data_IF_827835685332
#
_entry.id   IF_827835685332
#
_cell.length_a   1.000
_cell.length_b   1.000
_cell.length_c   1.000
_cell.angle_alpha   90.00
_cell.angle_beta   90.00
_cell.angle_gamma   90.00
#
_symmetry.space_group_name_H-M   'P 1'
#
loop_
_entity.id
_entity.type
_entity.pdbx_description
1 polymer ?
#
# COMPACT_ATOMS: atom_id res chain seq x y z
N UNK A 1 -4.87 25.29 -10.22
CA UNK A 1 -5.08 24.55 -11.74
C UNK A 1 -4.45 23.25 -11.65
N UNK A 2 -5.48 22.19 -12.54
CA UNK A 2 -4.57 20.73 -11.82
C UNK A 2 -3.76 20.44 -13.30
N UNK A 3 -2.19 19.91 -12.38
CA UNK A 3 -1.03 19.65 -13.51
C UNK A 3 -1.25 18.42 -14.30
N UNK A 4 -1.57 18.36 -15.41
CA UNK A 4 -1.13 17.02 -15.77
C UNK A 4 0.32 16.20 -16.31
N UNK A 5 -0.05 14.65 -16.55
CA UNK A 5 1.59 14.63 -16.54
C UNK A 5 1.31 14.76 -18.24
N UNK A 6 2.37 14.46 -18.64
CA UNK A 6 3.13 14.82 -20.37
C UNK A 6 2.48 13.72 -21.07
N UNK A 7 2.03 13.85 -22.36
CA UNK A 7 1.52 12.49 -23.14
C UNK A 7 2.65 11.75 -23.75
N UNK A 8 3.49 12.01 -24.15
CA UNK A 8 4.66 11.64 -25.25
C UNK A 8 5.91 11.58 -24.56
N UNK A 9 6.83 10.87 -24.82
CA UNK A 9 8.22 11.27 -24.93
C UNK A 9 8.88 12.82 -25.54
N UNK A 10 9.48 13.65 -24.57
CA UNK A 10 9.56 15.12 -24.78
C UNK A 10 10.72 15.54 -23.41
N UNK A 11 11.03 16.70 -23.93
CA UNK A 11 11.78 17.48 -22.87
C UNK A 11 11.15 17.99 -21.56
N UNK A 12 9.76 18.15 -22.33
CA UNK A 12 8.23 18.45 -20.96
C UNK A 12 8.15 17.31 -19.87
N UNK A 13 8.11 15.71 -20.71
CA UNK A 13 8.15 14.77 -19.76
C UNK A 13 9.66 14.60 -19.10
N UNK A 14 10.82 14.97 -19.75
CA UNK A 14 11.86 14.60 -18.96
C UNK A 14 11.78 15.62 -17.48
N UNK A 15 11.68 16.54 -17.91
CA UNK A 15 11.19 17.70 -16.66
C UNK A 15 10.03 17.34 -15.60
N UNK A 16 9.25 16.72 -16.39
CA UNK A 16 7.95 16.59 -15.28
C UNK A 16 9.01 15.31 -14.22
N UNK A 17 9.50 14.17 -15.00
CA UNK A 17 10.18 13.03 -13.91
C UNK A 17 11.29 13.69 -13.36
N UNK A 18 11.99 14.77 -13.46
CA UNK A 18 12.90 15.30 -12.74
C UNK A 18 12.45 15.93 -11.49
N UNK A 19 11.58 16.74 -11.90
CA UNK A 19 10.56 17.59 -10.47
C UNK A 19 9.73 16.72 -9.86
N UNK A 20 9.14 14.79 -10.34
CA UNK A 20 8.98 13.94 -9.67
C UNK A 20 9.97 13.18 -8.61
N UNK A 21 11.16 13.21 -9.07
CA UNK A 21 12.28 13.40 -8.23
C UNK A 21 12.32 13.97 -7.04
N UNK A 22 12.37 15.57 -7.00
CA UNK A 22 12.75 16.66 -6.31
C UNK A 22 11.75 16.39 -5.50
N UNK A 23 10.58 16.42 -6.01
CA UNK A 23 9.41 16.27 -4.91
C UNK A 23 9.84 15.02 -4.23
N UNK A 24 10.06 14.31 -4.73
CA UNK A 24 9.76 12.69 -3.63
C UNK A 24 10.90 12.81 -2.52
N UNK A 25 12.12 13.55 -3.09
CA UNK A 25 13.20 13.62 -2.50
C UNK A 25 13.24 14.61 -1.06
N UNK A 26 12.29 15.34 -1.86
CA UNK A 26 12.34 16.73 -0.36
C UNK A 26 11.57 15.82 0.44
N UNK A 27 10.51 15.17 0.22
CA UNK A 27 9.59 14.22 1.15
C UNK A 27 10.91 13.40 2.57
N UNK A 28 11.82 12.96 1.83
CA UNK A 28 12.56 12.31 2.71
C UNK A 28 12.99 12.99 4.13
N UNK A 29 13.03 13.82 3.81
CA UNK A 29 13.49 14.99 5.14
C UNK A 29 12.66 14.51 6.15
N UNK A 30 10.95 14.45 5.82
CA UNK A 30 10.04 13.79 7.43
C UNK A 30 9.95 13.14 7.63
N UNK A 31 9.48 12.82 8.91
CA UNK A 31 9.14 11.85 9.48
C UNK A 31 8.98 10.26 8.57
N UNK A 32 9.85 9.39 8.43
CA UNK A 32 9.38 7.95 8.13
C UNK A 32 8.38 6.43 8.67
N UNK A 33 8.63 7.02 9.80
CA UNK A 33 7.50 6.37 11.05
C UNK A 33 6.66 5.52 9.97
N UNK A 34 5.97 4.68 10.40
CA UNK A 34 4.69 3.99 9.84
C UNK A 34 3.49 4.30 10.53
N UNK A 35 2.52 5.38 9.62
CA UNK A 35 1.07 5.31 10.79
C UNK A 35 0.47 4.89 10.33
N UNK A 36 0.91 3.66 9.46
CA UNK A 36 -1.04 2.55 9.14
C UNK A 36 -1.20 1.74 9.71
N UNK A 37 -2.23 1.23 9.58
CA UNK A 37 -2.67 0.01 10.61
C UNK A 37 -1.76 -1.49 9.90
N UNK A 38 -1.33 -1.52 8.75
CA UNK A 38 -0.47 -2.62 8.60
C UNK A 38 1.10 -2.72 8.50
N UNK A 39 1.71 -4.02 9.35
CA UNK A 39 3.10 -3.58 9.57
C UNK A 39 3.82 -3.77 8.25
N UNK A 40 5.22 -3.29 7.81
CA UNK A 40 5.93 -3.28 6.83
C UNK A 40 6.97 -3.78 7.17
N UNK A 41 8.24 -4.69 6.73
CA UNK A 41 9.36 -4.88 6.27
C UNK A 41 10.43 -4.19 6.90
N UNK A 42 10.42 -2.77 6.70
CA UNK A 42 11.09 -1.25 6.57
C UNK A 42 10.88 -1.00 7.81
N UNK A 43 9.83 -1.48 9.03
CA UNK A 43 9.72 -0.81 10.25
C UNK A 43 10.67 -1.33 11.37
N UNK A 44 11.25 -2.01 10.41
CA UNK A 44 12.49 -2.80 11.93
C UNK A 44 13.35 -1.35 11.49
N UNK A 45 13.71 -0.62 10.44
CA UNK A 45 15.03 0.36 10.22
C UNK A 45 14.32 1.74 10.98
N UNK A 46 15.44 1.84 11.47
CA UNK A 46 14.93 3.86 11.68
C UNK A 46 15.19 4.82 10.43
N UNK A 47 14.64 5.99 10.97
CA UNK A 47 14.23 7.10 9.46
C UNK A 47 15.56 6.95 9.27
N UNK A 48 16.75 7.39 9.72
CA UNK A 48 17.83 7.41 9.56
C UNK A 48 18.28 6.15 8.17
N UNK A 49 18.31 5.13 8.58
CA UNK A 49 18.37 3.98 7.30
C UNK A 49 17.41 3.64 6.27
N UNK A 50 16.34 4.23 6.81
CA UNK A 50 14.77 4.13 5.92
C UNK A 50 14.95 5.08 4.63
N UNK A 51 15.49 6.10 5.33
CA UNK A 51 16.01 7.64 4.44
C UNK A 51 17.10 7.16 3.73
N UNK A 52 18.44 6.39 4.00
CA UNK A 52 19.60 6.10 3.02
C UNK A 52 19.10 4.75 2.17
N UNK A 53 18.03 3.86 2.28
CA UNK A 53 17.38 2.96 1.54
C UNK A 53 16.70 3.25 0.32
N UNK A 54 15.78 4.83 1.05
CA UNK A 54 15.24 5.47 -0.13
C UNK A 54 15.74 6.11 -1.31
N UNK A 55 16.74 6.72 -0.71
CA UNK A 55 17.71 7.18 -1.77
C UNK A 55 18.62 6.12 -2.69
N UNK A 56 18.67 4.96 -2.14
CA UNK A 56 19.18 4.52 -3.01
C UNK A 56 18.36 3.87 -4.10
N UNK A 57 17.38 3.35 -3.74
CA UNK A 57 16.31 3.08 -4.90
C UNK A 57 16.20 4.59 -5.87
N UNK A 58 16.18 5.50 -5.43
CA UNK A 58 15.69 6.97 -6.23
C UNK A 58 17.13 6.73 -7.19
N UNK A 59 18.53 6.97 -6.48
CA UNK A 59 19.70 6.75 -7.58
C UNK A 59 19.36 5.68 -8.26
N UNK A 60 19.39 4.19 -7.82
CA UNK A 60 19.20 3.30 -9.13
C UNK A 60 18.12 3.35 -9.70
N UNK A 61 17.14 4.16 -9.40
CA UNK A 61 16.30 4.12 -10.11
C UNK A 61 16.30 5.42 -11.58
N UNK A 62 16.58 6.11 -11.51
CA UNK A 62 17.62 7.51 -12.25
C UNK A 62 18.26 6.70 -13.14
N UNK A 63 19.20 6.17 -12.65
CA UNK A 63 20.09 5.39 -13.66
C UNK A 63 19.20 4.00 -14.57
N UNK A 64 18.34 3.42 -14.04
CA UNK A 64 17.41 2.65 -14.79
C UNK A 64 16.85 3.64 -15.77
N UNK A 65 16.32 4.93 -15.38
CA UNK A 65 14.93 5.12 -16.53
C UNK A 65 15.96 5.81 -17.13
N UNK A 66 17.27 6.41 -17.58
CA UNK A 66 18.66 6.71 -18.31
C UNK A 66 18.44 5.37 -19.10
N UNK A 67 19.38 4.24 -18.94
CA UNK A 67 19.61 2.98 -19.34
C UNK A 67 18.21 2.51 -20.32
N UNK A 68 16.94 3.01 -19.98
CA UNK A 68 15.75 2.52 -20.62
C UNK A 68 15.21 3.31 -21.46
N UNK A 69 15.60 4.72 -21.48
CA UNK A 69 15.52 6.02 -22.61
C UNK A 69 16.62 5.65 -23.62
N UNK A 70 17.90 5.47 -23.10
CA UNK A 70 18.91 5.25 -24.41
C UNK A 70 18.67 3.70 -25.15
N UNK A 71 18.29 3.01 -24.68
CA UNK A 71 17.99 1.90 -25.19
C UNK A 71 16.79 1.79 -25.94
N UNK A 72 16.35 2.84 -26.14
CA UNK A 72 14.76 3.57 -26.96
C UNK A 72 13.70 2.58 -27.14
N UNK A 73 13.67 1.42 -25.89
CA UNK A 73 12.27 0.14 -26.31
C UNK A 73 11.15 0.74 -26.70
N UNK A 74 10.39 -0.03 -27.48
CA UNK A 74 9.16 0.01 -27.87
C UNK A 74 8.29 -0.38 -25.97
N UNK A 75 7.03 -0.13 -26.31
CA UNK A 75 6.41 -0.12 -25.35
C UNK A 75 5.77 -1.53 -24.35
N UNK A 76 5.70 -2.43 -25.87
CA UNK A 76 5.58 -4.45 -25.73
C UNK A 76 6.49 -4.63 -25.07
N UNK A 77 7.81 -4.35 -25.74
CA UNK A 77 9.45 -4.84 -25.39
C UNK A 77 9.16 -4.96 -23.71
N UNK A 78 8.79 -3.89 -23.14
CA UNK A 78 9.21 -3.27 -22.08
C UNK A 78 8.08 -4.30 -20.99
N UNK A 79 6.98 -4.75 -21.56
CA UNK A 79 5.82 -5.26 -20.71
C UNK A 79 6.74 -6.75 -21.19
N UNK A 80 7.12 -7.55 -21.32
CA UNK A 80 8.06 -8.55 -21.64
C UNK A 80 8.95 -8.67 -20.78
N UNK A 81 9.81 -7.58 -20.68
CA UNK A 81 11.06 -7.66 -19.93
C UNK A 81 11.33 -7.14 -18.79
N UNK A 82 9.82 -6.64 -18.08
CA UNK A 82 9.82 -5.64 -17.04
C UNK A 82 9.88 -6.81 -15.97
N UNK A 83 10.09 -8.03 -15.70
CA UNK A 83 10.50 -9.03 -14.57
C UNK A 83 11.54 -8.95 -14.16
N UNK A 84 12.33 -8.97 -16.16
CA UNK A 84 13.36 -9.39 -15.50
C UNK A 84 14.62 -7.69 -15.41
N UNK A 85 14.12 -6.39 -15.76
CA UNK A 85 14.54 -5.31 -15.48
C UNK A 85 14.22 -4.70 -13.94
N UNK A 86 13.34 -5.64 -13.56
CA UNK A 86 13.27 -5.02 -12.15
C UNK A 86 13.55 -5.92 -11.16
N UNK A 87 13.83 -7.02 -11.80
CA UNK A 87 14.57 -8.32 -10.84
C UNK A 87 16.25 -7.39 -10.60
N UNK A 88 16.66 -7.20 -11.80
CA UNK A 88 18.05 -6.76 -11.77
C UNK A 88 18.24 -5.33 -11.11
N UNK A 89 17.22 -4.78 -10.88
CA UNK A 89 17.45 -3.41 -9.83
C UNK A 89 17.08 -3.49 -9.02
N UNK A 90 15.86 -4.49 -8.53
CA UNK A 90 16.48 -4.99 -6.97
C UNK A 90 17.48 -5.62 -6.33
N UNK A 91 18.07 -6.17 -6.91
CA UNK A 91 19.61 -6.67 -6.97
C UNK A 91 20.33 -6.05 -6.58
N UNK A 92 20.73 -5.21 -7.77
CA UNK A 92 21.18 -3.75 -7.49
C UNK A 92 21.31 -2.65 -6.13
N UNK A 93 20.31 -2.49 -6.10
CA UNK A 93 19.72 -1.56 -4.85
C UNK A 93 19.68 -2.50 -3.67
N UNK A 94 19.83 -4.25 -3.61
CA UNK A 94 19.96 -4.92 -2.59
C UNK A 94 21.37 -5.11 -2.00
N UNK A 95 21.91 -5.25 -3.15
CA UNK A 95 23.40 -5.12 -2.79
C UNK A 95 24.12 -3.80 -2.83
N UNK A 96 23.65 -3.18 -2.82
CA UNK A 96 24.08 -1.80 -2.60
C UNK A 96 23.97 -1.20 -1.20
N UNK A 97 22.26 -1.59 -0.80
CA UNK A 97 22.10 -1.66 0.74
C UNK A 97 22.96 -2.23 1.37
N UNK A 98 23.11 -4.22 1.49
CA UNK A 98 24.11 -4.77 1.95
C UNK A 98 25.60 -4.06 1.94
N UNK A 99 25.67 -3.86 0.86
CA UNK A 99 28.01 -3.02 1.31
C UNK A 99 27.60 -1.87 2.25
N UNK A 100 26.32 -1.36 2.33
CA UNK A 100 26.79 -0.19 3.37
C UNK A 100 26.12 -0.52 4.60
N UNK A 101 25.50 -1.42 4.93
CA UNK A 101 25.45 -1.72 6.53
C UNK A 101 27.00 -3.05 6.35
N UNK A 102 26.82 -3.41 5.81
CA UNK A 102 28.30 -4.60 5.89
C UNK A 102 28.87 -4.84 4.93
N UNK A 103 29.80 -4.02 5.02
CA UNK A 103 31.61 -4.13 3.70
C UNK A 103 31.52 -5.52 3.69
N UNK A 104 31.87 -6.74 4.77
CA UNK A 104 32.22 -7.85 4.53
C UNK A 104 31.48 -8.91 4.09
N UNK A 105 29.53 -8.73 3.87
CA UNK A 105 28.93 -9.70 3.30
C UNK A 105 29.15 -9.70 2.01
N UNK A 106 29.75 -11.42 1.61
CA UNK A 106 29.18 -11.76 0.67
C UNK A 106 28.24 -12.32 0.12
N UNK A 107 27.29 -11.65 -0.38
CA UNK A 107 26.06 -11.97 -1.35
C UNK A 107 26.36 -13.25 -1.99
N UNK A 108 25.84 -14.33 -1.65
CA UNK A 108 25.92 -15.33 -2.58
C UNK A 108 24.63 -16.28 -3.22
N UNK A 109 23.55 -16.06 -2.89
CA UNK A 109 22.58 -16.38 -3.08
C UNK A 109 21.37 -15.57 -4.04
N UNK A 110 20.39 -15.79 -5.17
CA UNK A 110 19.65 -15.33 -5.73
C UNK A 110 18.12 -14.75 -4.81
N UNK A 111 18.17 -13.90 -4.93
CA UNK A 111 17.05 -12.83 -4.59
C UNK A 111 15.85 -13.80 -4.43
N UNK A 112 15.26 -13.88 -3.97
CA UNK A 112 13.60 -14.99 -3.81
C UNK A 112 12.56 -14.55 -3.89
N UNK A 113 11.78 -14.43 -4.79
CA UNK A 113 10.47 -14.65 -5.24
C UNK A 113 9.72 -13.02 -5.19
N UNK A 114 10.36 -12.40 -6.47
CA UNK A 114 9.61 -11.12 -6.82
C UNK A 114 8.50 -11.28 -7.54
N UNK A 115 7.44 -10.76 -7.20
CA UNK A 115 6.07 -10.57 -7.61
C UNK A 115 6.44 -8.64 -7.60
N UNK A 116 6.53 -8.19 -8.86
CA UNK A 116 5.84 -7.07 -8.99
C UNK A 116 4.24 -6.84 -9.07
N UNK A 117 3.94 -5.90 -8.63
CA UNK A 117 2.45 -5.59 -9.09
C UNK A 117 2.54 -4.74 -9.84
N UNK A 118 1.03 -5.05 -11.22
CA UNK A 118 0.73 -4.24 -12.17
C UNK A 118 0.99 -2.59 -11.80
N UNK A 119 0.73 -1.74 -10.63
CA UNK A 119 1.11 -0.83 -11.08
C UNK A 119 2.57 0.02 -11.35
N UNK A 120 3.46 -0.91 -10.72
CA UNK A 120 4.64 -1.04 -11.50
C UNK A 120 5.02 -0.62 -13.01
N UNK A 121 4.63 -1.42 -13.39
CA UNK A 121 4.31 -1.56 -15.01
C UNK A 121 4.21 -0.38 -15.41
N UNK A 122 2.82 0.51 -14.84
CA UNK A 122 2.04 1.90 -15.31
C UNK A 122 3.01 2.52 -14.81
N UNK A 123 3.93 2.84 -13.83
CA UNK A 123 4.81 3.67 -13.08
C UNK A 123 5.96 3.65 -14.61
N UNK A 124 6.52 2.63 -14.78
CA UNK A 124 7.50 2.53 -15.87
C UNK A 124 7.58 2.88 -16.82
N UNK A 125 5.52 2.62 -17.39
CA UNK A 125 5.54 3.63 -19.16
C UNK A 125 5.28 5.25 -18.44
N UNK A 126 4.43 5.31 -17.47
CA UNK A 126 4.30 7.03 -17.13
C UNK A 126 5.50 7.73 -17.58
N UNK A 127 6.90 7.11 -16.92
CA UNK A 127 7.97 7.69 -16.85
C UNK A 127 8.92 7.86 -17.66
N UNK A 128 8.89 6.68 -18.80
CA UNK A 128 9.46 6.57 -20.14
C UNK A 128 8.80 6.87 -21.24
N UNK A 129 7.53 6.43 -21.81
CA UNK A 129 6.60 6.74 -22.72
C UNK A 129 5.92 8.21 -22.64
N UNK A 130 5.49 8.31 -21.18
CA UNK A 130 4.45 9.03 -21.07
C UNK A 130 3.03 8.48 -21.25
N UNK A 131 1.37 9.30 -20.57
CA UNK A 131 0.41 8.99 -20.00
C UNK A 131 -0.14 8.44 -21.35
N UNK A 132 0.41 8.78 -22.64
CA UNK A 132 -0.95 8.16 -23.95
C UNK A 132 -0.29 6.66 -23.97
N UNK A 133 0.54 6.42 -23.31
CA UNK A 133 0.93 4.89 -23.20
C UNK A 133 0.13 3.84 -22.40
N UNK A 134 -0.75 4.56 -21.23
CA UNK A 134 -1.56 3.54 -20.61
C UNK A 134 -2.36 3.13 -20.97
N UNK A 135 -2.82 2.17 -21.21
CA UNK A 135 -4.45 1.50 -21.94
C UNK A 135 -5.67 2.40 -20.60
N UNK A 136 -6.45 2.68 -21.50
CA UNK A 136 -7.80 3.64 -21.06
C UNK A 136 -8.75 2.94 -20.17
N UNK A 137 -8.28 1.65 -19.62
CA UNK A 137 -9.37 0.85 -19.21
C UNK A 137 -9.08 0.60 -17.84
N UNK A 138 -7.54 1.26 -17.19
CA UNK A 138 -6.69 0.50 -16.20
C UNK A 138 -7.31 1.80 -14.84
N UNK A 139 -7.87 3.46 -15.35
CA UNK A 139 -8.18 3.83 -14.05
C UNK A 139 -8.82 4.64 -14.62
N UNK A 140 -9.76 5.59 -13.82
CA UNK A 140 -11.17 6.23 -14.01
C UNK A 140 -11.03 7.21 -15.28
N UNK A 141 -9.65 7.95 -15.44
CA UNK A 141 -9.64 8.83 -16.49
C UNK A 141 -9.08 8.90 -17.43
N UNK A 142 -9.27 9.59 -18.56
CA UNK A 142 -8.79 9.43 -19.48
C UNK A 142 -7.20 9.68 -19.58
N UNK A 143 -6.35 8.89 -20.58
CA UNK A 143 -4.73 8.87 -20.43
C UNK A 143 -3.96 10.07 -20.37
N UNK A 144 -4.64 10.67 -21.25
CA UNK A 144 -4.02 11.89 -22.06
C UNK A 144 -4.54 13.14 -20.22
N UNK A 145 -5.65 12.92 -19.77
CA UNK A 145 -5.98 13.93 -18.71
C UNK A 145 -5.49 13.12 -17.38
N UNK A 146 -4.25 12.69 -17.23
CA UNK A 146 -3.42 12.12 -16.20
C UNK A 146 -3.01 12.82 -15.19
N UNK A 147 -3.81 12.93 -13.76
CA UNK A 147 -3.11 14.09 -12.90
C UNK A 147 -1.91 13.43 -12.21
N UNK A 148 -1.06 14.99 -12.54
CA UNK A 148 0.49 14.76 -11.90
C UNK A 148 0.43 14.21 -10.41
N UNK A 149 -0.88 14.56 -9.64
CA UNK A 149 -0.81 13.68 -8.44
C UNK A 149 -1.05 12.06 -8.24
N UNK A 150 -1.61 12.21 -9.21
CA UNK A 150 -1.72 10.46 -9.43
C UNK A 150 -0.25 9.65 -9.92
N UNK A 151 0.38 9.70 -10.81
CA UNK A 151 1.65 9.33 -10.90
C UNK A 151 2.58 9.86 -9.63
N UNK A 152 2.43 10.72 -9.11
CA UNK A 152 3.15 10.84 -7.54
C UNK A 152 3.06 9.69 -6.67
N UNK A 153 1.45 9.83 -6.83
CA UNK A 153 1.14 8.42 -5.85
C UNK A 153 1.83 6.95 -6.20
N UNK A 154 1.88 6.98 -7.69
CA UNK A 154 2.10 5.46 -8.16
C UNK A 154 3.56 5.02 -7.65
N UNK A 155 4.30 6.60 -7.71
CA UNK A 155 5.92 6.88 -7.34
C UNK A 155 6.31 6.51 -6.27
N UNK A 156 5.24 6.90 -4.89
CA UNK A 156 5.97 6.96 -4.04
C UNK A 156 5.57 5.62 -3.24
N UNK A 157 4.72 4.73 -3.79
CA UNK A 157 4.43 3.58 -3.77
C UNK A 157 4.96 2.55 -3.76
N UNK A 158 5.44 3.23 -5.33
CA UNK A 158 6.90 2.01 -5.87
C UNK A 158 8.13 1.91 -4.67
N UNK A 159 8.55 3.10 -4.64
CA UNK A 159 9.61 3.32 -3.41
C UNK A 159 9.39 2.57 -2.05
N UNK A 160 8.32 2.72 -1.53
CA UNK A 160 8.30 1.64 0.01
C UNK A 160 8.11 0.81 -0.49
N UNK A 161 7.17 -0.09 -1.73
CA UNK A 161 7.07 -1.83 -2.49
C UNK A 161 8.58 -2.01 -2.48
N UNK A 162 9.74 -1.38 -3.05
CA UNK A 162 10.43 -2.07 -3.23
C UNK A 162 11.52 -2.20 -2.32
N UNK A 163 11.33 -1.08 -0.57
CA UNK A 163 11.80 -0.76 0.30
C UNK A 163 11.83 -2.08 0.68
N UNK A 164 10.58 -2.32 1.19
CA UNK A 164 9.52 -3.71 1.72
C UNK A 164 10.24 -4.72 1.08
N UNK A 165 10.53 -5.01 -0.11
CA UNK A 165 11.21 -6.01 -0.84
C UNK A 165 12.69 -6.04 -0.54
N UNK A 166 13.15 -5.39 -0.37
CA UNK A 166 14.64 -5.54 0.01
C UNK A 166 14.49 -6.31 1.22
N UNK A 167 13.80 -5.64 2.93
CA UNK A 167 13.91 -5.61 3.70
C UNK A 167 13.31 -7.52 4.01
N UNK A 168 12.65 -7.55 3.12
CA UNK A 168 12.01 -8.99 3.08
C UNK A 168 12.90 -10.06 2.59
N UNK A 169 13.52 -9.66 1.15
CA UNK A 169 14.83 -10.23 1.25
C UNK A 169 15.65 -10.47 2.26
N UNK A 170 16.23 -9.20 2.66
CA UNK A 170 17.00 -9.43 3.87
C UNK A 170 17.00 -10.61 4.93
N UNK A 171 15.24 -10.57 5.35
CA UNK A 171 14.79 -11.45 6.47
C UNK A 171 14.59 -12.72 6.20
N UNK A 172 14.44 -12.84 4.71
CA UNK A 172 14.77 -14.41 4.29
C UNK A 172 16.00 -15.48 4.15
N UNK A 173 16.85 -14.19 3.88
CA UNK A 173 18.34 -15.22 3.95
C UNK A 173 18.82 -15.19 5.09
N UNK A 174 18.45 -14.10 6.16
CA UNK A 174 18.70 -14.47 7.81
C UNK A 174 17.88 -15.53 8.70
N UNK A 175 16.95 -15.70 8.00
CA UNK A 175 16.16 -16.82 8.87
C UNK A 175 17.05 -17.86 8.27
N UNK A 176 17.54 -18.22 7.37
CA UNK A 176 19.13 -19.47 7.53
C UNK A 176 20.33 -19.12 7.87
N UNK A 177 20.23 -17.97 8.07
CA UNK A 177 21.67 -17.68 8.92
C UNK A 177 21.22 -16.70 9.83
N UNK A 178 21.01 -17.44 11.57
CA UNK A 178 21.02 -16.48 12.65
C UNK A 178 21.87 -15.32 13.57
N UNK A 179 22.63 -14.81 12.06
CA UNK A 179 23.37 -13.52 12.64
C UNK A 179 22.57 -12.08 12.62
N UNK A 180 21.47 -11.91 11.29
CA UNK A 180 20.79 -10.61 11.20
C UNK A 180 20.69 -9.77 12.24
N UNK A 181 20.32 -10.58 13.55
CA UNK A 181 19.87 -9.94 14.70
C UNK A 181 21.12 -9.22 15.31
N UNK A 182 22.26 -9.76 15.08
CA UNK A 182 23.65 -9.29 15.38
C UNK A 182 23.69 -8.16 14.87
N UNK A 183 23.34 -8.60 13.33
CA UNK A 183 23.96 -7.39 12.35
C UNK A 183 23.34 -6.07 12.70
N UNK A 184 21.86 -6.20 13.00
CA UNK A 184 21.15 -5.19 12.53
C UNK A 184 21.31 -4.03 14.01
N UNK A 185 21.63 -4.88 15.26
CA UNK A 185 22.25 -4.24 16.56
C UNK A 185 23.23 -3.97 16.54
N UNK A 186 24.12 -4.17 16.27
CA UNK A 186 25.51 -4.17 16.36
C UNK A 186 25.84 -2.64 15.46
N UNK A 187 24.91 -2.01 14.28
CA UNK A 187 25.73 -0.65 14.02
C UNK A 187 24.07 0.34 13.91
N UNK A 188 23.39 0.09 15.46
CA UNK A 188 22.40 0.71 15.06
C UNK A 188 21.34 0.85 14.43
N UNK A 189 20.78 0.02 13.48
CA UNK A 189 20.25 -0.26 12.57
C UNK A 189 18.74 -0.15 12.81
N UNK A 190 18.16 -0.76 13.56
CA UNK A 190 17.22 -0.95 13.88
C UNK A 190 16.22 0.49 14.56
N UNK A 191 14.80 0.42 14.44
CA UNK A 191 14.24 0.96 15.35
C UNK A 191 14.29 0.81 16.89
N UNK A 192 14.09 1.70 18.03
CA UNK A 192 14.18 1.48 19.07
C UNK A 192 13.15 0.28 19.55
N UNK A 193 11.98 0.11 18.95
CA UNK A 193 11.35 -0.70 19.19
C UNK A 193 11.22 -2.26 18.88
N UNK A 194 12.19 -2.16 18.30
CA UNK A 194 12.92 -3.57 17.53
C UNK A 194 14.61 -3.97 17.96
N UNK A 195 14.63 -3.81 18.95
CA UNK A 195 16.14 -3.75 19.92
C UNK A 195 15.87 -5.14 19.84
N UNK A 196 14.79 -6.05 20.85
CA UNK A 196 15.21 -7.29 21.25
C UNK A 196 14.47 -8.36 19.90
N UNK A 197 15.57 -9.62 20.38
CA UNK A 197 14.93 -10.07 19.54
C UNK A 197 13.83 -10.91 19.49
N UNK A 198 12.67 -11.08 20.50
CA UNK A 198 11.99 -11.15 20.72
C UNK A 198 10.77 -9.96 19.30
N UNK A 199 10.74 -8.80 19.78
CA UNK A 199 10.12 -7.75 19.32
C UNK A 199 10.52 -8.13 17.66
N UNK A 200 11.36 -8.08 16.79
CA UNK A 200 11.67 -8.78 15.70
C UNK A 200 11.07 -10.06 15.63
N UNK A 201 10.98 -10.69 16.05
CA UNK A 201 10.03 -12.02 15.65
C UNK A 201 8.82 -12.22 16.11
N UNK A 202 8.06 -11.05 16.65
CA UNK A 202 6.86 -10.64 16.92
C UNK A 202 6.29 -10.11 15.32
N UNK A 203 7.23 -9.24 15.29
CA UNK A 203 6.87 -8.28 13.88
C UNK A 203 6.91 -8.93 12.87
N UNK A 204 7.81 -10.20 12.62
CA UNK A 204 7.72 -10.88 11.32
C UNK A 204 6.52 -11.54 11.40
N UNK A 205 5.70 -12.49 12.60
CA UNK A 205 4.92 -13.35 12.54
C UNK A 205 3.77 -12.85 12.13
N UNK A 206 3.39 -11.24 12.64
CA UNK A 206 2.82 -10.44 12.44
C UNK A 206 2.61 -9.88 10.96
N UNK A 207 3.20 -9.92 10.12
CA UNK A 207 3.63 -9.72 8.71
C UNK A 207 3.70 -11.05 7.71
N UNK A 208 3.44 -12.14 8.64
CA UNK A 208 3.16 -13.20 7.91
C UNK A 208 1.53 -13.59 8.20
N UNK A 209 1.40 -13.31 9.25
CA UNK A 209 -0.49 -13.62 9.16
C UNK A 209 -1.30 -12.38 8.41
N UNK A 210 -0.59 -10.99 8.71
CA UNK A 210 -0.96 -10.50 7.39
C UNK A 210 -1.15 -10.46 6.31
N UNK A 211 -0.06 -10.86 5.75
CA UNK A 211 0.04 -11.19 4.60
C UNK A 211 -0.70 -12.67 4.06
N UNK A 212 -1.13 -14.03 4.95
CA UNK A 212 -1.85 -14.75 5.02
C UNK A 212 -3.34 -13.95 4.76
N UNK A 213 -4.09 -12.98 5.73
CA UNK A 213 -5.41 -12.83 5.46
C UNK A 213 -5.52 -11.81 4.36
N UNK A 214 -4.52 -11.20 3.98
CA UNK A 214 -3.97 -10.02 2.91
C UNK A 214 -4.52 -11.04 1.55
N UNK A 215 -4.01 -11.97 1.16
CA UNK A 215 -4.27 -13.03 0.00
C UNK A 215 -5.29 -13.99 0.10
N UNK A 216 -6.00 -14.05 0.73
CA UNK A 216 -6.62 -14.84 1.18
C UNK A 216 -8.57 -14.14 1.11
N UNK A 217 -8.40 -12.88 1.81
CA UNK A 217 -9.80 -12.21 1.94
C UNK A 217 -9.49 -10.61 1.77
N UNK A 218 -8.77 -9.61 1.90
CA UNK A 218 -8.88 -8.72 1.53
C UNK A 218 -8.13 -8.01 -0.10
N UNK A 219 -7.21 -9.19 -0.55
CA UNK A 219 -7.00 -8.67 -1.97
C UNK A 219 -8.32 -8.98 -2.91
N UNK A 220 -9.13 -10.62 -2.53
CA UNK A 220 -11.05 -10.20 -3.03
C UNK A 220 -11.36 -8.92 -2.68
N UNK A 221 -11.38 -8.87 -1.43
CA UNK A 221 -12.31 -7.83 -1.13
C UNK A 221 -11.96 -6.29 -2.26
N UNK A 222 -10.69 -6.33 -2.32
CA UNK A 222 -9.87 -5.02 -2.86
C UNK A 222 -10.06 -4.96 -4.12
N UNK A 223 -10.00 -6.47 -5.07
CA UNK A 223 -10.19 -6.65 -6.19
C UNK A 223 -11.95 -6.27 -6.72
N UNK A 224 -13.24 -6.74 -5.78
CA UNK A 224 -14.48 -6.70 -5.64
C UNK A 224 -15.09 -4.93 -5.93
N UNK A 225 -14.02 -4.63 -5.04
CA UNK A 225 -14.14 -2.71 -4.85
C UNK A 225 -13.42 -2.07 -5.83
N UNK A 226 -12.77 -2.66 -6.89
CA UNK A 226 -11.99 -2.32 -7.97
C UNK A 226 -10.92 -1.20 -7.00
N UNK A 227 -10.37 -1.54 -5.94
CA UNK A 227 -9.75 -0.70 -5.23
C UNK A 227 -8.11 -0.80 -4.46
N UNK A 228 -7.48 -0.48 -5.18
CA UNK A 228 -5.79 -0.74 -4.86
C UNK A 228 -5.32 -0.06 -3.74
N UNK A 229 -4.93 -0.55 -2.77
CA UNK A 229 -4.12 0.01 -1.49
C UNK A 229 -2.77 0.55 -2.06
N UNK A 230 -2.38 1.93 -1.42
CA UNK A 230 -1.05 2.47 -2.16
C UNK A 230 -0.63 3.00 -0.70
N UNK A 231 0.89 2.86 -0.39
CA UNK A 231 1.47 3.69 0.72
C UNK A 231 1.90 5.07 0.21
N UNK A 232 2.43 6.18 0.81
CA UNK A 232 2.83 7.56 0.83
C UNK A 232 3.36 8.06 1.39
N UNK A 233 4.16 8.60 1.52
CA UNK A 233 5.19 9.62 2.11
C UNK A 233 4.52 11.08 2.52
N UNK A 234 3.84 10.76 3.79
CA UNK A 234 3.21 12.12 3.82
C UNK A 234 4.46 12.76 5.26
N UNK A 235 3.98 14.11 5.64
CA UNK A 235 4.72 15.37 6.68
C UNK A 235 4.66 14.70 8.17
N UNK A 236 3.53 13.27 8.25
CA UNK A 236 3.18 12.66 9.65
C UNK A 236 4.13 11.22 9.03
N UNK A 237 4.65 10.78 8.16
CA UNK A 237 4.96 9.46 8.22
C UNK A 237 4.40 8.81 7.37
N UNK A 238 4.88 7.21 6.18
CA UNK A 238 4.41 6.62 5.75
C UNK A 238 2.38 6.17 6.23
N UNK A 239 1.64 6.66 5.27
CA UNK A 239 -0.08 6.74 5.39
C UNK A 239 -0.12 5.93 4.05
N UNK A 240 -0.95 5.27 4.20
CA UNK A 240 -1.84 4.41 3.41
C UNK A 240 -2.94 5.55 2.35
N UNK A 241 -3.44 4.96 1.18
CA UNK A 241 -4.37 5.35 0.24
C UNK A 241 -4.83 4.23 -0.24
N UNK A 242 -6.43 4.79 -0.79
CA UNK A 242 -7.08 3.42 -1.84
C UNK A 242 -6.96 4.55 -3.49
N UNK A 243 -6.56 4.38 -4.46
CA UNK A 243 -7.08 4.10 -5.96
C UNK A 243 -7.81 2.95 -6.42
N UNK A 244 -8.38 3.78 -7.52
CA UNK A 244 -9.31 3.06 -8.30
C UNK A 244 -8.41 2.11 -9.55
N UNK A 245 -8.85 0.95 -9.21
CA UNK A 245 -8.20 0.30 -10.37
C UNK A 245 -8.47 -0.88 -10.62
N UNK A 246 -9.01 -1.17 -12.29
CA UNK A 246 -9.79 -2.04 -13.55
C UNK A 246 -9.24 -2.98 -12.93
N UNK A 247 -9.51 -4.26 -12.83
CA UNK A 247 -8.78 -5.53 -12.39
C UNK A 247 -9.68 -6.67 -13.18
N UNK A 248 -10.66 -5.97 -14.21
CA UNK A 248 -11.44 -7.13 -14.77
C UNK A 248 -10.95 -8.61 -15.44
N UNK A 249 -9.70 -8.34 -15.60
CA UNK A 249 -8.59 -9.49 -16.76
C UNK A 249 -8.36 -10.64 -15.09
N UNK A 250 -8.01 -9.83 -13.94
CA UNK A 250 -7.44 -10.76 -12.90
C UNK A 250 -8.69 -11.53 -12.45
N UNK A 251 -10.41 -11.38 -12.29
CA UNK A 251 -11.66 -11.99 -12.02
C UNK A 251 -11.59 -13.30 -12.90
N UNK A 252 -10.99 -13.13 -14.18
CA UNK A 252 -11.10 -14.42 -15.00
C UNK A 252 -10.06 -15.68 -14.38
N UNK A 253 -9.24 -15.35 -13.46
CA UNK A 253 -7.69 -16.25 -13.11
C UNK A 253 -8.40 -16.64 -11.52
N UNK A 254 -9.70 -16.37 -11.12
CA UNK A 254 -9.46 -16.42 -9.91
C UNK A 254 -9.98 -17.99 -9.37
N UNK A 255 -9.63 -18.68 -8.08
CA UNK A 255 -9.93 -19.81 -7.81
C UNK A 255 -11.38 -20.30 -7.45
N UNK A 256 -11.83 -21.58 -7.36
CA UNK A 256 -13.10 -21.90 -7.21
C UNK A 256 -13.97 -21.13 -5.77
N UNK A 257 -12.63 -21.28 -4.73
CA UNK A 257 -12.95 -20.81 -3.19
C UNK A 257 -12.92 -19.53 -3.38
N UNK A 258 -12.24 -18.15 -4.15
CA UNK A 258 -12.09 -17.41 -4.12
C UNK A 258 -13.18 -16.38 -5.02
N UNK A 259 -13.70 -17.42 -6.24
CA UNK A 259 -15.49 -16.88 -6.47
C UNK A 259 -16.43 -17.49 -5.41
N UNK A 260 -15.87 -18.50 -4.54
CA UNK A 260 -17.38 -18.62 -3.59
C UNK A 260 -17.44 -17.64 -2.45
N UNK A 261 -16.15 -16.93 -2.35
CA UNK A 261 -16.00 -15.59 -1.10
C UNK A 261 -16.52 -14.39 -1.62
N UNK A 262 -16.27 -13.92 -2.91
CA UNK A 262 -16.73 -13.08 -3.79
C UNK A 262 -18.01 -13.02 -4.13
N UNK A 263 -18.73 -14.76 -4.25
CA UNK A 263 -20.63 -14.50 -4.06
C UNK A 263 -20.98 -14.35 -2.67
N UNK A 264 -20.17 -14.60 -1.29
CA UNK A 264 -20.25 -14.37 -0.53
C UNK A 264 -20.68 -12.70 -0.06
N UNK A 265 -19.58 -11.92 -0.67
CA UNK A 265 -19.54 -10.64 -0.86
C UNK A 265 -20.63 -9.79 -1.58
N UNK A 266 -20.84 -10.70 -2.40
CA UNK A 266 -22.13 -9.91 -3.01
C UNK A 266 -23.38 -9.81 -2.33
N UNK A 267 -23.72 -11.40 -1.97
CA UNK A 267 -25.04 -11.34 -1.02
C UNK A 267 -24.62 -10.47 0.51
N UNK A 268 -23.79 -10.66 1.02
CA UNK A 268 -23.89 -9.66 2.03
C UNK A 268 -24.32 -8.01 1.66
N UNK A 269 -24.15 -7.72 0.48
CA UNK A 269 -23.91 -6.43 -0.02
C UNK A 269 -25.42 -6.14 0.15
N UNK A 270 -26.53 -7.13 -0.71
CA UNK A 270 -27.87 -7.36 -1.15
C UNK A 270 -28.48 -7.86 0.01
N UNK A 271 -27.99 -8.19 1.10
CA UNK A 271 -28.74 -8.78 2.64
C UNK A 271 -28.22 -7.31 3.57
N UNK A 272 -27.19 -7.14 3.46
CA UNK A 272 -26.85 -6.08 4.59
C UNK A 272 -28.00 -4.98 4.97
N UNK A 273 -27.70 -4.11 3.57
CA UNK A 273 -28.76 -2.48 3.77
C UNK A 273 -30.26 -3.17 4.18
N UNK A 274 -30.87 -4.51 3.48
CA UNK A 274 -31.87 -5.25 3.89
C UNK A 274 -32.42 -4.91 5.74
N UNK A 275 -31.27 -5.71 6.16
CA UNK A 275 -31.25 -5.69 7.19
C UNK A 275 -30.84 -4.75 8.22
N UNK A 276 -30.19 -4.03 7.65
CA UNK A 276 -30.16 -2.16 8.39
C UNK A 276 -31.38 -1.55 8.09
N UNK A 277 -32.69 -1.43 7.59
CA UNK A 277 -33.67 -1.36 7.39
C UNK A 277 -34.39 -1.58 8.63
N UNK A 278 -34.27 -2.96 8.65
CA UNK A 278 -35.30 -3.76 9.44
C UNK A 278 -34.99 -3.11 10.87
N UNK A 279 -33.79 -3.39 11.19
CA UNK A 279 -33.05 -2.48 12.57
C UNK A 279 -33.55 -1.19 13.04
N UNK A 280 -33.11 -0.70 11.70
CA UNK A 280 -33.92 1.15 12.49
C UNK A 280 -35.31 1.48 12.23
N UNK A 281 -35.99 0.31 12.01
CA UNK A 281 -37.89 0.63 11.97
C UNK A 281 -37.80 0.02 13.34
N UNK A 282 -37.36 -1.94 13.62
CA UNK A 282 -37.55 -2.03 14.96
C UNK A 282 -37.41 -0.91 16.05
N UNK A 283 -36.23 -0.46 15.89
CA UNK A 283 -35.46 0.89 17.05
C UNK A 283 -36.25 1.61 16.99
N UNK A 284 -37.07 2.60 15.89
CA UNK A 284 -37.93 3.77 16.36
C UNK A 284 -39.06 3.03 16.69
N UNK A 285 -39.66 1.73 16.30
CA UNK A 285 -41.22 1.24 17.46
C UNK A 285 -40.78 1.18 19.12
N UNK A 286 -39.91 0.23 18.89
CA UNK A 286 -38.86 0.26 20.70
C UNK A 286 -38.91 2.00 21.34
N UNK A 287 -38.35 2.95 20.61
CA UNK A 287 -38.40 4.35 21.03
C UNK A 287 -39.60 4.34 21.28
N UNK A 288 -40.56 4.72 20.16
CA UNK A 288 -42.27 5.08 20.11
C UNK A 288 -42.98 4.15 21.72
N UNK A 289 -42.35 3.09 21.41
CA UNK A 289 -42.75 2.20 23.24
C UNK A 289 -42.68 2.80 24.26
N UNK A 290 -41.28 2.81 24.03
CA UNK A 290 -40.62 3.51 25.31
C UNK A 290 -41.39 5.00 25.71
N UNK A 291 -41.05 5.48 25.05
CA UNK A 291 -42.24 7.20 25.19
C UNK A 291 -43.28 7.16 25.52
N UNK A 292 -43.90 6.49 25.17
CA UNK A 292 -45.63 6.01 25.59
C UNK A 292 -45.71 5.51 27.15
N UNK A 293 -44.67 4.70 27.13
CA UNK A 293 -44.97 3.81 28.13
C UNK A 293 -44.24 4.64 29.34
N UNK A 294 -43.47 5.81 29.42
CA UNK A 294 -42.75 6.61 30.23
C UNK A 294 -43.74 7.53 30.57
N UNK A 295 -44.65 8.32 29.39
CA UNK A 295 -45.41 9.20 29.21
C UNK A 295 -46.68 8.45 30.05
N UNK A 296 -47.23 7.78 30.01
CA UNK A 296 -48.60 7.06 30.71
C UNK A 296 -47.81 6.77 32.24
N UNK A 297 -46.58 6.24 32.71
CA UNK A 297 -46.49 6.24 34.16
C UNK A 297 -45.95 7.11 34.73
N UNK A 298 -45.85 8.95 33.74
CA UNK A 298 -45.75 10.08 34.30
C UNK A 298 -47.25 10.42 34.72
N UNK A 299 -48.49 10.45 33.66
CA UNK A 299 -49.23 10.46 34.43
C UNK A 299 -50.07 9.82 35.64
N UNK A 300 -49.83 8.76 35.92
CA UNK A 300 -49.88 7.98 36.71
C UNK A 300 -49.74 8.43 37.99
N UNK A 301 -48.62 8.68 38.17
CA UNK A 301 -47.21 9.19 38.91
C UNK A 301 -48.32 10.38 39.62
N UNK A 302 -48.28 11.31 38.56
CA UNK A 302 -49.11 12.96 38.83
C UNK A 302 -50.74 12.98 39.39
N UNK A 303 -51.21 11.77 38.98
CA UNK A 303 -52.75 11.10 39.26
C UNK A 303 -52.73 11.01 40.60
N UNK A 304 -51.54 10.23 41.44
CA UNK A 304 -51.44 9.43 42.50
C UNK A 304 -51.07 10.97 43.55
N UNK A 305 -50.29 11.27 43.38
CA UNK A 305 -49.60 13.30 43.91
C UNK A 305 -50.98 13.47 44.07
N UNK A 306 -52.01 14.10 43.07
CA UNK A 306 -53.22 15.22 43.26
C UNK A 306 -53.99 13.94 44.11
N UNK A 307 -54.47 13.19 43.98
CA UNK A 307 -55.15 12.15 45.38
C UNK A 307 -54.57 12.27 46.65
N UNK A 308 -53.37 12.24 46.99
CA UNK A 308 -53.00 12.25 47.88
C UNK A 308 -53.33 13.36 48.57
N UNK A 309 -52.79 14.78 47.63
CA UNK A 309 -52.80 16.11 48.53
C UNK A 309 -54.33 16.40 48.42
N UNK A 310 -55.28 16.06 47.68
CA UNK A 310 -56.65 16.07 48.08
C UNK A 310 -57.50 15.48 49.28
N UNK A 311 -56.18 14.98 50.37
CA UNK A 311 -56.81 14.02 51.11
C UNK A 311 -56.30 14.68 52.62
#
# INVERSE_FOLDING_TARGET
MIKYWPNKQSIKLNNAVVDLFLDTENKLIYDLSNITNYYLYIDILNNINKNKLFDIILKELKKLILDLVELNLHKQNLKNLKNQILYIFTEKIFINFLYKINKKYNYKNKLVNIKYDILTENLLIYLIFGSSYIDSNIFIFEPIYTPYKHVQILFENFIIQISNLIMENLFNESIKSSQINILLKSKQICNKSYISSRSIVLLLNNLKWQNFIYCNIYKLKCMYNERQQVWLISSKGIVTKYIYVTRTQEIQKLTKFSIFLLFCLELKDIIIPKLERILVQIGKYLIYFSINLFSNLIIVTMRVIIFYFRK
#
